data_IF_678212312272
#
_entry.id   IF_678212312272
#
_cell.length_a   1.000
_cell.length_b   1.000
_cell.length_c   1.000
_cell.angle_alpha   90.00
_cell.angle_beta   90.00
_cell.angle_gamma   90.00
#
_symmetry.space_group_name_H-M   'P 1'
#
loop_
_entity.id
_entity.type
_entity.pdbx_description
1 polymer ?
#
# COMPACT_ATOMS: atom_id res chain seq x y z
N UNK A 1 11.39 7.73 -17.14
CA UNK A 1 10.62 8.06 -16.26
C UNK A 1 9.52 9.15 -16.45
N UNK A 2 8.44 9.50 -16.23
CA UNK A 2 7.43 10.28 -17.45
C UNK A 2 7.38 11.25 -15.71
N UNK A 3 7.85 11.75 -14.72
CA UNK A 3 7.88 12.38 -13.80
C UNK A 3 8.90 13.54 -13.91
N UNK A 4 8.68 14.17 -12.68
CA UNK A 4 9.07 15.41 -12.91
C UNK A 4 10.48 15.34 -12.05
N UNK A 5 11.82 15.85 -11.91
CA UNK A 5 13.18 15.13 -11.17
C UNK A 5 13.65 16.90 -10.81
N UNK A 6 14.38 17.04 -9.63
CA UNK A 6 15.59 17.50 -9.50
C UNK A 6 16.62 17.67 -10.30
N UNK A 7 17.15 18.89 -11.22
CA UNK A 7 18.25 18.41 -11.54
C UNK A 7 19.26 18.24 -11.07
N UNK A 8 20.05 16.88 -11.28
CA UNK A 8 21.41 16.24 -10.51
C UNK A 8 21.90 17.06 -9.84
N UNK A 9 22.38 18.58 -10.91
CA UNK A 9 23.56 19.55 -10.53
C UNK A 9 23.12 20.41 -9.14
N UNK A 10 21.87 20.43 -8.94
CA UNK A 10 21.38 20.86 -7.85
C UNK A 10 21.21 20.39 -6.33
N UNK A 11 22.27 19.89 -5.87
CA UNK A 11 22.62 19.06 -4.83
C UNK A 11 21.83 19.93 -3.47
N UNK A 12 21.95 21.62 -3.48
CA UNK A 12 21.48 21.95 -2.47
C UNK A 12 19.98 21.74 -2.24
N UNK A 13 19.11 21.76 -3.13
CA UNK A 13 18.05 21.43 -2.91
C UNK A 13 17.67 20.35 -2.67
N UNK A 14 18.39 19.41 -2.83
CA UNK A 14 18.01 18.11 -2.45
C UNK A 14 18.52 17.72 -1.47
N UNK A 15 19.30 17.80 -0.77
CA UNK A 15 20.22 18.05 0.57
C UNK A 15 19.07 18.32 1.50
N UNK A 16 18.45 19.72 1.37
CA UNK A 16 17.65 20.85 2.01
C UNK A 16 16.48 19.79 2.35
N UNK A 17 15.76 18.65 0.65
CA UNK A 17 14.64 18.36 0.95
C UNK A 17 14.59 17.26 2.00
N UNK A 18 16.05 16.42 1.95
CA UNK A 18 16.37 15.32 3.10
C UNK A 18 16.58 16.07 4.50
N UNK A 19 16.57 16.79 4.74
CA UNK A 19 16.70 17.56 6.12
C UNK A 19 15.40 17.65 6.25
N UNK A 20 14.78 18.05 5.60
CA UNK A 20 12.99 18.50 5.52
C UNK A 20 12.09 17.64 5.76
N UNK A 21 12.51 16.44 5.22
CA UNK A 21 11.38 15.37 5.72
C UNK A 21 12.28 14.52 6.55
N UNK A 22 13.48 14.64 7.23
CA UNK A 22 13.73 13.58 7.74
C UNK A 22 14.17 12.30 6.84
N UNK A 23 14.97 12.28 5.58
CA UNK A 23 15.21 11.12 5.11
C UNK A 23 16.31 10.25 5.87
N UNK A 24 15.61 9.11 6.42
CA UNK A 24 16.52 8.58 6.86
C UNK A 24 17.24 7.20 6.09
N UNK A 25 16.65 7.09 4.91
CA UNK A 25 16.60 5.86 3.72
C UNK A 25 16.34 6.25 2.71
N UNK A 26 16.41 5.01 1.70
CA UNK A 26 15.38 5.09 0.63
C UNK A 26 15.11 3.22 0.28
N UNK A 27 14.11 3.21 -0.46
CA UNK A 27 13.19 4.28 -1.03
C UNK A 27 12.56 5.23 0.18
N UNK A 28 11.99 6.40 0.01
CA UNK A 28 11.48 7.45 0.63
C UNK A 28 9.94 8.03 -0.33
N UNK A 29 8.52 8.62 0.50
CA UNK A 29 7.67 8.93 -0.42
C UNK A 29 6.68 9.61 0.39
N UNK A 30 7.08 10.78 0.45
CA UNK A 30 5.93 11.84 0.78
C UNK A 30 4.93 12.26 -0.03
N UNK A 31 3.95 12.57 0.18
CA UNK A 31 2.61 12.37 -0.79
C UNK A 31 1.92 13.75 -0.23
N UNK A 32 1.57 14.51 -1.33
CA UNK A 32 1.14 16.03 -0.81
C UNK A 32 -0.29 16.55 -1.72
N UNK A 33 -1.21 17.16 -0.83
CA UNK A 33 -1.96 17.50 -1.49
C UNK A 33 -1.44 18.55 -2.63
N UNK A 34 -3.11 19.18 -3.31
CA UNK A 34 -2.64 20.26 -4.42
C UNK A 34 -1.95 21.65 -4.08
N UNK A 35 -2.13 21.69 -2.49
CA UNK A 35 -1.55 23.21 -2.01
C UNK A 35 -0.60 22.93 -1.31
N UNK A 36 0.48 21.41 -1.60
CA UNK A 36 1.71 21.45 -1.23
C UNK A 36 1.64 20.56 0.58
N UNK A 37 0.36 20.64 1.07
CA UNK A 37 -0.06 20.11 2.62
C UNK A 37 0.29 18.97 2.26
N UNK A 38 1.60 18.44 3.35
CA UNK A 38 1.73 16.84 3.42
C UNK A 38 0.53 16.21 3.96
N UNK A 39 0.16 15.10 3.25
CA UNK A 39 -0.72 13.98 3.44
C UNK A 39 -0.37 12.87 4.29
N UNK A 40 0.59 12.25 3.90
CA UNK A 40 1.45 11.42 4.39
C UNK A 40 3.07 11.30 4.32
N UNK A 41 3.58 11.07 5.29
CA UNK A 41 5.03 11.29 5.09
C UNK A 41 5.80 9.45 4.72
N UNK A 42 4.62 8.76 5.37
CA UNK A 42 4.49 7.16 4.86
C UNK A 42 4.01 6.61 3.72
N UNK A 43 4.55 7.44 2.41
CA UNK A 43 3.62 7.07 1.71
C UNK A 43 4.62 5.66 0.61
N UNK A 44 5.34 5.42 0.75
CA UNK A 44 5.79 4.04 0.91
C UNK A 44 4.76 2.79 1.25
N UNK A 45 4.72 2.77 2.73
CA UNK A 45 3.63 1.78 3.49
C UNK A 45 2.61 1.68 2.59
N UNK A 46 1.83 3.31 2.68
CA UNK A 46 0.70 2.94 2.03
C UNK A 46 0.42 2.78 0.54
N UNK A 47 1.37 3.02 0.07
CA UNK A 47 1.43 2.79 -1.67
C UNK A 47 1.92 1.25 -1.62
N UNK A 48 2.29 0.29 -0.76
CA UNK A 48 2.56 -0.81 -0.70
C UNK A 48 1.51 -1.38 -0.16
N UNK A 49 0.66 -1.62 0.62
CA UNK A 49 -0.13 -1.92 1.41
C UNK A 49 -2.03 -1.57 0.49
N UNK A 50 -2.07 -0.61 -0.01
CA UNK A 50 -3.36 -0.31 -0.70
C UNK A 50 -3.44 0.11 -2.20
N UNK A 51 -2.02 0.32 -2.43
CA UNK A 51 -1.69 0.49 -4.14
C UNK A 51 -2.33 1.86 -4.43
N UNK A 52 -3.23 1.89 -5.61
CA UNK A 52 -4.12 2.86 -5.90
C UNK A 52 -5.66 2.85 -5.35
N UNK A 53 -5.87 2.10 -4.25
CA UNK A 53 -7.25 1.68 -3.75
C UNK A 53 -6.77 3.60 -2.65
N UNK A 54 -5.64 3.65 -1.90
CA UNK A 54 -5.38 4.62 -1.41
C UNK A 54 -5.31 5.72 -1.57
N UNK A 55 -5.16 6.09 -3.28
CA UNK A 55 -5.82 7.30 -3.48
C UNK A 55 -7.07 7.87 -3.09
N UNK A 56 -7.67 8.98 -2.66
CA UNK A 56 -6.47 10.27 -2.57
C UNK A 56 -5.58 10.58 -1.41
N UNK A 57 -5.06 9.32 -1.13
CA UNK A 57 -4.22 9.24 0.31
C UNK A 57 -4.37 10.08 1.34
N UNK A 58 -5.47 10.34 1.76
CA UNK A 58 -5.92 11.30 2.83
C UNK A 58 -6.50 10.18 3.76
N UNK A 59 -5.81 11.16 4.97
CA UNK A 59 -5.89 10.22 6.05
C UNK A 59 -7.21 9.32 6.65
N UNK A 60 -8.33 10.06 6.15
CA UNK A 60 -10.05 9.32 6.03
C UNK A 60 -9.95 8.43 5.05
N UNK A 61 -9.46 8.37 4.02
CA UNK A 61 -9.18 7.25 3.19
C UNK A 61 -8.13 5.84 3.34
N UNK A 62 -7.39 6.19 3.98
CA UNK A 62 -6.44 5.29 4.61
C UNK A 62 -7.17 4.61 6.21
N UNK A 63 -7.96 5.39 6.97
CA UNK A 63 -8.40 4.80 7.89
C UNK A 63 -9.74 3.99 7.71
N UNK A 64 -10.55 4.30 6.55
CA UNK A 64 -11.70 3.33 5.70
C UNK A 64 -10.97 2.20 5.42
N UNK A 65 -9.96 2.32 5.14
CA UNK A 65 -9.06 1.12 3.95
C UNK A 65 -8.95 -0.34 5.00
N UNK A 66 -8.40 1.12 6.32
CA UNK A 66 -8.10 -0.40 7.86
C UNK A 66 -9.12 -0.45 8.18
N UNK A 67 -10.40 -0.15 8.28
CA UNK A 67 -11.40 -0.14 8.74
C UNK A 67 -12.10 -1.33 7.90
N UNK A 68 -11.90 -1.32 7.17
CA UNK A 68 -12.52 -2.82 5.94
C UNK A 68 -11.56 -3.86 5.89
N UNK A 69 -10.14 -3.77 6.40
CA UNK A 69 -9.24 -4.38 6.35
C UNK A 69 -9.51 -5.54 7.82
N UNK A 70 -9.62 -4.70 9.02
CA UNK A 70 -9.74 -4.92 10.17
C UNK A 70 -11.77 -6.06 9.93
N UNK A 71 -12.52 -5.58 9.63
CA UNK A 71 -13.58 -6.13 9.32
C UNK A 71 -13.49 -7.53 8.29
N UNK A 72 -12.79 -7.51 7.67
CA UNK A 72 -12.33 -8.69 6.71
C UNK A 72 -11.77 -9.56 7.51
N UNK A 73 -10.64 -9.09 8.63
CA UNK A 73 -9.84 -10.25 9.11
C UNK A 73 -10.96 -10.84 10.62
N UNK A 74 -11.65 -9.85 10.89
CA UNK A 74 -12.76 -10.73 11.64
C UNK A 74 -13.42 -11.14 10.92
N UNK A 75 -14.33 -11.25 9.60
CA UNK A 75 -15.10 -12.02 9.07
C UNK A 75 -14.34 -13.22 8.55
N UNK A 76 -13.36 -13.15 8.67
CA UNK A 76 -12.69 -14.73 7.24
C UNK A 76 -13.26 -15.94 7.46
N UNK A 77 -13.19 -16.35 6.73
CA UNK A 77 -13.71 -18.05 6.63
C UNK A 77 -12.27 -18.34 5.59
N UNK A 78 -12.80 -19.74 5.49
CA UNK A 78 -11.61 -20.48 4.78
C UNK A 78 -12.35 -20.48 3.06
N UNK A 79 -12.80 -20.23 2.52
CA UNK A 79 -13.28 -19.23 1.54
C UNK A 79 -12.30 -17.79 0.85
N UNK A 80 -12.57 -17.36 1.94
CA UNK A 80 -11.93 -16.05 1.55
C UNK A 80 -10.29 -16.11 1.45
N UNK A 81 -9.77 -17.00 2.45
CA UNK A 81 -8.38 -17.10 2.48
C UNK A 81 -7.56 -18.13 1.54
N UNK A 82 -8.29 -19.42 1.27
CA UNK A 82 -7.79 -20.27 0.37
C UNK A 82 -8.27 -20.05 -1.53
N UNK A 83 -9.42 -19.37 -1.30
CA UNK A 83 -9.68 -19.34 -2.76
C UNK A 83 -9.65 -18.12 -3.59
N UNK A 84 -8.92 -18.18 -4.78
CA UNK A 84 -8.77 -17.15 -5.39
C UNK A 84 -9.93 -17.27 -7.02
N UNK A 85 -9.49 -16.37 -7.65
CA UNK A 85 -10.44 -16.05 -8.82
C UNK A 85 -10.01 -17.60 -9.95
N UNK A 86 -8.69 -18.10 -9.54
CA UNK A 86 -8.12 -19.46 -10.48
C UNK A 86 -7.81 -20.72 -9.88
N UNK A 87 -8.35 -20.51 -8.21
CA UNK A 87 -8.21 -21.99 -7.35
C UNK A 87 -10.03 -21.87 -6.56
N UNK A 88 -10.34 -22.57 -6.46
CA UNK A 88 -11.61 -23.24 -5.84
C UNK A 88 -11.67 -24.77 -5.07
N UNK A 89 -10.15 -25.38 -4.68
CA UNK A 89 -9.87 -26.45 -4.09
C UNK A 89 -8.54 -26.24 -3.23
N UNK A 90 -8.22 -27.33 -2.68
CA UNK A 90 -7.43 -27.48 -1.20
C UNK A 90 -6.83 -28.71 -1.77
N UNK A 91 -5.61 -28.54 -1.49
CA UNK A 91 -4.63 -30.40 -1.62
C UNK A 91 -4.91 -30.78 -0.33
N UNK A 92 -5.24 -32.04 -0.08
CA UNK A 92 -5.03 -32.53 1.58
C UNK A 92 -3.94 -33.42 1.62
N UNK A 93 -3.64 -33.90 2.32
CA UNK A 93 -1.90 -34.62 2.86
C UNK A 93 -1.85 -36.14 2.09
N UNK A 94 -3.19 -36.35 1.57
CA UNK A 94 -2.84 -37.88 0.17
C UNK A 94 -2.73 -37.09 -1.27
N UNK A 95 -2.59 -35.97 -1.11
CA UNK A 95 -2.79 -35.19 -2.45
C UNK A 95 -4.02 -35.31 -3.43
N UNK A 96 -4.72 -35.49 -2.74
CA UNK A 96 -6.03 -35.41 -3.47
C UNK A 96 -6.71 -33.89 -3.16
N UNK A 97 -7.46 -33.44 -4.42
CA UNK A 97 -8.08 -32.03 -4.30
C UNK A 97 -9.55 -32.05 -3.62
N UNK A 98 -9.46 -30.87 -2.91
CA UNK A 98 -11.25 -31.37 -2.36
C UNK A 98 -11.63 -29.55 -2.41
N UNK A 99 -12.77 -29.87 -3.35
CA UNK A 99 -12.74 -28.52 -3.50
C UNK A 99 -13.74 -27.72 -2.06
N UNK A 100 -13.37 -26.23 -1.91
CA UNK A 100 -14.02 -25.36 -1.63
C UNK A 100 -15.16 -24.90 -1.61
N UNK A 101 -16.50 -25.09 -1.90
CA UNK A 101 -17.37 -25.25 -2.84
C UNK A 101 -18.41 -25.89 -1.91
N UNK A 102 -19.88 -25.40 -1.48
CA UNK A 102 -20.63 -25.46 -0.76
C UNK A 102 -21.71 -23.91 -0.64
#
# INVERSE_FOLDING_TARGET
MPWFAIPFSDSDIRDRLNELFDVGGIPYLVIFDVNGKVLTSEGVQVVRDYGSNGYPFTDERIEKLKEEEEAAKQNQTLRSLLVTSSRDFVISKDGNKVITSH
#
